data_IF_502545224780
#
_entry.id   IF_502545224780
#
_cell.length_a   1.000
_cell.length_b   1.000
_cell.length_c   1.000
_cell.angle_alpha   90.00
_cell.angle_beta   90.00
_cell.angle_gamma   90.00
#
_symmetry.space_group_name_H-M   'P 1'
#
loop_
_entity.id
_entity.type
_entity.pdbx_description
1 polymer ?
#
# COMPACT_ATOMS: atom_id res chain seq x y z
N UNK A 1 22.03 -31.02 32.86
CA UNK A 1 20.46 -31.97 32.34
C UNK A 1 19.46 -30.65 32.33
N UNK A 2 19.24 -29.69 31.21
CA UNK A 2 17.86 -28.72 31.18
C UNK A 2 17.12 -29.83 31.08
N UNK A 3 15.84 -30.23 32.08
CA UNK A 3 14.47 -31.16 31.78
C UNK A 3 14.07 -31.00 30.51
N UNK A 4 13.84 -32.27 29.52
CA UNK A 4 13.48 -32.20 28.12
C UNK A 4 11.82 -31.54 28.37
N UNK A 5 11.33 -31.19 29.26
CA UNK A 5 10.11 -30.52 29.69
C UNK A 5 10.10 -28.77 29.53
N UNK A 6 11.59 -28.88 30.32
CA UNK A 6 11.44 -26.82 29.93
C UNK A 6 11.64 -26.54 28.34
N UNK A 7 12.53 -27.63 27.59
CA UNK A 7 12.79 -27.27 26.45
C UNK A 7 11.70 -26.89 25.08
N UNK A 8 10.84 -27.81 25.59
CA UNK A 8 9.86 -27.73 24.86
C UNK A 8 8.75 -26.71 25.41
N UNK A 9 8.53 -26.40 26.45
CA UNK A 9 7.86 -25.33 27.30
C UNK A 9 8.26 -23.83 26.36
N UNK A 10 9.29 -23.89 26.31
CA UNK A 10 10.12 -22.18 26.01
C UNK A 10 9.99 -22.90 24.44
N UNK A 11 10.27 -24.22 23.46
CA UNK A 11 10.27 -23.92 22.13
C UNK A 11 8.73 -23.26 21.80
N UNK A 12 7.32 -23.89 22.46
CA UNK A 12 6.34 -23.96 22.62
C UNK A 12 5.75 -22.10 22.13
N UNK A 13 6.41 -21.63 23.49
CA UNK A 13 6.54 -19.92 23.93
C UNK A 13 6.90 -19.47 22.72
N UNK A 14 8.30 -19.71 22.11
CA UNK A 14 8.83 -19.06 20.99
C UNK A 14 7.96 -19.12 19.43
N UNK A 15 7.23 -19.97 19.74
CA UNK A 15 6.36 -20.53 18.37
C UNK A 15 5.40 -19.93 18.63
N UNK A 16 4.98 -19.40 19.74
CA UNK A 16 3.35 -18.62 19.89
C UNK A 16 4.05 -16.96 19.94
N UNK A 17 5.21 -16.67 20.61
CA UNK A 17 5.87 -15.23 20.33
C UNK A 17 5.86 -15.14 18.56
N UNK A 18 6.70 -15.95 18.20
CA UNK A 18 6.51 -16.08 16.42
C UNK A 18 5.13 -16.05 15.27
N UNK A 19 4.20 -16.51 16.11
CA UNK A 19 2.88 -16.67 15.59
C UNK A 19 2.17 -15.60 16.02
N UNK A 20 2.30 -14.96 17.11
CA UNK A 20 1.56 -13.61 17.72
C UNK A 20 1.92 -12.57 16.90
N UNK A 21 3.66 -12.31 16.56
CA UNK A 21 4.04 -11.03 16.05
C UNK A 21 3.78 -11.25 14.54
N UNK A 22 3.53 -12.58 14.23
CA UNK A 22 3.38 -12.52 12.30
C UNK A 22 1.86 -12.71 12.55
N UNK A 23 0.59 -12.64 13.07
CA UNK A 23 -0.23 -12.19 13.48
C UNK A 23 -0.71 -10.56 13.59
N UNK A 24 0.39 -9.89 14.48
CA UNK A 24 0.33 -8.44 14.81
C UNK A 24 0.68 -7.92 13.41
N UNK A 25 1.74 -8.17 12.59
CA UNK A 25 2.55 -8.06 11.32
C UNK A 25 1.22 -8.22 9.93
N UNK A 26 0.50 -9.05 10.07
CA UNK A 26 -1.04 -9.58 9.33
C UNK A 26 -2.48 -8.96 9.65
N UNK A 27 -2.08 -8.35 11.12
CA UNK A 27 -3.39 -7.33 11.59
C UNK A 27 -3.13 -5.59 11.48
N UNK A 28 -1.85 -5.33 10.60
CA UNK A 28 -1.57 -4.04 9.52
C UNK A 28 -1.98 -4.00 8.57
N UNK A 29 -3.35 -4.35 8.48
CA UNK A 29 -3.84 -4.40 7.02
C UNK A 29 -4.38 -2.90 7.10
N UNK A 30 -3.52 -1.85 6.52
CA UNK A 30 -3.99 -0.78 5.37
C UNK A 30 -4.61 0.36 5.74
N UNK A 31 -4.81 0.93 7.33
CA UNK A 31 -5.83 2.58 7.41
C UNK A 31 -5.04 3.22 6.06
N UNK A 32 -3.96 2.87 5.70
CA UNK A 32 -3.43 3.83 4.03
C UNK A 32 -3.99 3.92 3.28
N UNK A 33 -4.63 2.65 2.95
CA UNK A 33 -4.96 2.44 1.59
C UNK A 33 -6.19 2.92 0.96
N UNK A 34 -7.22 3.09 1.44
CA UNK A 34 -8.32 4.10 0.91
C UNK A 34 -7.80 5.37 0.09
N UNK A 35 -7.25 5.50 1.23
CA UNK A 35 -6.59 7.53 1.39
C UNK A 35 -5.58 7.29 -0.26
N UNK A 36 -4.90 6.59 -0.37
CA UNK A 36 -3.85 6.42 -1.43
C UNK A 36 -4.39 5.81 -2.62
N UNK A 37 -5.72 5.26 -2.41
CA UNK A 37 -5.83 4.61 -3.53
C UNK A 37 -7.01 5.91 -4.48
N UNK A 38 -7.66 6.50 -3.54
CA UNK A 38 -8.55 7.77 -4.22
C UNK A 38 -7.64 8.77 -4.70
N UNK A 39 -6.34 8.99 -4.11
CA UNK A 39 -5.30 10.14 -4.19
C UNK A 39 -5.19 9.73 -5.70
N UNK A 40 -4.46 8.26 -5.79
CA UNK A 40 -3.70 7.60 -6.89
C UNK A 40 -4.84 7.95 -8.26
N UNK A 41 -6.05 7.46 -7.98
CA UNK A 41 -7.29 7.16 -8.62
C UNK A 41 -7.36 9.34 -9.21
N UNK A 42 -7.61 9.86 -7.86
CA UNK A 42 -7.74 11.34 -8.56
C UNK A 42 -6.80 11.87 -9.11
N UNK A 43 -5.55 11.55 -9.46
CA UNK A 43 -4.31 12.02 -9.62
C UNK A 43 -4.22 11.28 -11.29
N UNK A 44 -4.87 10.17 -11.49
CA UNK A 44 -5.06 9.62 -12.36
C UNK A 44 -5.68 10.55 -13.42
N UNK A 45 -7.27 10.88 -13.17
CA UNK A 45 -8.29 11.15 -13.69
C UNK A 45 -7.94 12.61 -13.95
N UNK A 46 -7.55 13.49 -13.06
CA UNK A 46 -7.59 14.80 -13.36
C UNK A 46 -5.73 15.45 -12.88
N UNK A 47 -5.04 14.86 -13.86
CA UNK A 47 -3.54 15.32 -14.18
C UNK A 47 -3.17 17.05 -14.33
N UNK A 48 -4.28 17.73 -14.54
CA UNK A 48 -4.10 19.55 -15.02
C UNK A 48 -4.58 19.86 -13.50
N UNK A 49 -4.95 18.97 -12.44
CA UNK A 49 -5.33 19.82 -11.18
C UNK A 49 -6.32 20.58 -11.43
N UNK A 50 -7.46 20.41 -12.28
CA UNK A 50 -8.67 21.59 -12.37
C UNK A 50 -9.45 20.84 -10.96
N UNK A 51 -9.77 19.79 -9.92
CA UNK A 51 -10.43 19.74 -9.25
C UNK A 51 -9.61 20.93 -7.49
N UNK A 52 -8.55 21.39 -8.30
CA UNK A 52 -7.87 22.11 -6.98
C UNK A 52 -7.23 21.27 -5.61
N UNK A 53 -7.21 20.07 -5.83
CA UNK A 53 -6.90 19.19 -4.79
C UNK A 53 -5.28 19.15 -4.20
N UNK A 54 -4.95 20.15 -3.28
CA UNK A 54 -3.90 21.08 -3.61
C UNK A 54 -2.27 20.12 -3.03
N UNK A 55 -1.87 20.13 -3.26
CA UNK A 55 -0.21 19.95 -3.22
C UNK A 55 0.27 19.94 -1.45
N UNK A 56 -0.51 20.05 -0.79
CA UNK A 56 0.17 21.21 0.45
C UNK A 56 -0.70 20.12 1.62
N UNK A 57 -1.59 19.64 1.23
CA UNK A 57 -2.57 18.96 2.46
C UNK A 57 -1.11 18.01 2.94
N UNK A 58 -0.69 17.67 4.03
CA UNK A 58 -0.05 16.36 4.62
C UNK A 58 -1.29 15.67 4.39
N UNK A 59 -1.25 14.74 3.79
CA UNK A 59 -1.97 13.82 3.20
C UNK A 59 -2.05 12.63 3.87
N UNK A 60 -1.89 12.54 5.68
CA UNK A 60 -1.89 11.70 6.10
C UNK A 60 -3.36 11.09 6.91
N UNK A 61 -4.67 11.70 6.52
CA UNK A 61 -6.04 11.60 7.15
C UNK A 61 -6.95 11.42 6.38
N UNK A 62 -7.35 10.71 6.86
CA UNK A 62 -8.90 10.20 5.74
C UNK A 62 -9.85 11.27 5.29
N UNK A 63 -9.49 10.58 3.75
CA UNK A 63 -9.80 11.35 2.58
C UNK A 63 -11.13 12.12 2.61
N UNK A 64 -12.42 11.92 3.41
CA UNK A 64 -13.54 12.48 3.95
C UNK A 64 -13.44 13.47 4.70
N UNK A 65 -12.56 13.74 5.18
CA UNK A 65 -11.94 15.27 6.00
C UNK A 65 -11.99 16.25 5.65
N UNK A 66 -11.74 15.83 4.11
CA UNK A 66 -11.84 17.42 3.59
C UNK A 66 -12.55 17.13 2.12
N UNK A 67 -13.64 17.99 2.29
CA UNK A 67 -14.69 17.93 1.48
C UNK A 67 -14.30 18.05 0.44
N UNK A 68 -13.50 17.19 -0.54
CA UNK A 68 -13.08 16.89 -1.84
C UNK A 68 -14.44 17.10 -2.54
N UNK A 69 -14.47 17.82 -3.64
CA UNK A 69 -15.48 18.40 -4.72
C UNK A 69 -15.79 16.89 -5.13
N UNK A 70 -16.90 16.61 -5.42
CA UNK A 70 -17.53 15.12 -5.98
C UNK A 70 -17.49 14.34 -5.50
N UNK A 71 -16.42 13.92 -4.19
CA UNK A 71 -16.71 13.39 -3.44
C UNK A 71 -17.83 13.05 -2.16
N UNK A 72 -17.99 11.78 -2.03
CA UNK A 72 -19.59 12.05 -0.79
C UNK A 72 -18.71 10.22 -0.25
N UNK A 73 -18.81 10.71 1.45
CA UNK A 73 -18.61 9.32 1.91
C UNK A 73 -19.78 8.94 2.81
N UNK A 74 -19.49 8.18 3.63
CA UNK A 74 -20.09 7.28 4.20
C UNK A 74 -20.83 8.13 6.11
N UNK A 75 -21.69 7.59 6.35
CA UNK A 75 -22.52 8.46 7.37
C UNK A 75 -21.32 8.45 8.39
N UNK A 76 -20.39 7.80 8.53
CA UNK A 76 -19.49 7.65 9.48
C UNK A 76 -18.50 8.86 9.19
N UNK A 77 -18.33 8.98 7.91
CA UNK A 77 -16.94 9.85 7.13
C UNK A 77 -15.86 9.39 7.43
N UNK A 78 -15.99 7.95 7.30
CA UNK A 78 -14.70 7.50 7.18
C UNK A 78 -14.61 6.68 6.10
N UNK A 79 -15.36 6.29 5.44
CA UNK A 79 -14.86 6.15 3.71
C UNK A 79 -15.74 6.36 2.74
N UNK A 80 -15.00 6.44 1.18
CA UNK A 80 -15.59 7.28 -0.08
C UNK A 80 -16.65 6.04 -0.51
N UNK A 81 -17.87 6.57 -0.53
CA UNK A 81 -18.83 5.67 -1.08
C UNK A 81 -19.52 6.13 -2.53
N UNK A 82 -19.61 7.48 -2.44
CA UNK A 82 -19.68 8.18 -4.18
C UNK A 82 -18.24 8.85 -4.78
N UNK A 83 -18.37 8.45 -5.91
CA UNK A 83 -17.14 10.00 -6.85
C UNK A 83 -18.40 10.26 -7.67
N UNK A 84 -18.41 11.98 -8.14
CA UNK A 84 -19.14 12.04 -8.98
C UNK A 84 -18.40 13.95 -9.48
N UNK A 85 -17.89 13.34 -10.82
CA UNK A 85 -16.93 14.23 -11.37
C UNK A 85 -17.27 14.71 -12.89
N UNK A 86 -18.99 15.09 -13.06
CA UNK A 86 -19.54 14.60 -14.26
C UNK A 86 -18.99 16.85 -14.89
N UNK A 87 -18.58 16.66 -16.06
CA UNK A 87 -18.64 18.33 -16.77
C UNK A 87 -17.30 19.18 -16.26
N UNK A 88 -16.58 18.05 -15.53
CA UNK A 88 -14.72 19.44 -15.13
C UNK A 88 -14.40 19.45 -16.34
N UNK A 89 -14.23 18.35 -18.00
CA UNK A 89 -13.09 18.77 -18.84
C UNK A 89 -11.82 18.21 -18.13
N UNK A 90 -12.25 17.27 -17.34
CA UNK A 90 -10.59 16.35 -17.26
C UNK A 90 -10.55 15.33 -18.42
N UNK A 91 -9.00 15.48 -18.19
CA UNK A 91 -8.64 14.94 -19.77
C UNK A 91 -7.45 13.80 -19.58
N UNK A 92 -7.58 12.92 -17.95
CA UNK A 92 -6.81 12.11 -17.28
C UNK A 92 -7.17 10.53 -18.16
N UNK A 93 -6.49 9.47 -17.10
CA UNK A 93 -7.05 8.07 -17.39
C UNK A 93 -7.84 7.51 -16.59
N UNK A 94 -8.64 6.91 -16.98
CA UNK A 94 -9.40 5.42 -15.89
C UNK A 94 -8.47 4.47 -15.55
N UNK A 95 -7.84 5.26 -14.15
CA UNK A 95 -7.00 4.14 -13.17
C UNK A 95 -7.75 2.95 -12.34
N UNK A 96 -9.03 2.03 -13.08
CA UNK A 96 -9.86 0.86 -12.79
C UNK A 96 -9.22 0.46 -11.50
N UNK A 97 -7.52 0.12 -11.48
CA UNK A 97 -6.82 -0.50 -10.02
C UNK A 97 -7.17 0.06 -8.65
N UNK A 98 -6.46 1.51 -9.20
CA UNK A 98 -6.43 2.11 -7.68
C UNK A 98 -8.12 2.81 -7.66
N UNK A 99 -9.72 2.88 -8.52
CA UNK A 99 -10.38 3.03 -8.29
C UNK A 99 -10.99 1.87 -7.71
N UNK A 100 -11.22 0.64 -7.68
CA UNK A 100 -11.48 -0.58 -7.12
C UNK A 100 -11.07 -0.84 -5.77
N UNK A 101 -9.65 -0.29 -5.55
CA UNK A 101 -9.01 -0.48 -4.14
C UNK A 101 -10.26 0.49 -2.78
N UNK A 102 -11.11 1.19 -3.77
CA UNK A 102 -11.88 2.08 -2.50
C UNK A 102 -13.28 1.00 -2.04
N UNK A 103 -12.84 0.30 -0.56
CA UNK A 103 -13.77 -0.27 -0.19
C UNK A 103 -14.97 -0.69 -0.11
N UNK A 104 -16.18 0.46 -0.23
CA UNK A 104 -17.28 0.80 -0.41
C UNK A 104 -18.37 1.82 -1.15
N UNK A 105 -17.04 1.54 -2.04
CA UNK A 105 -16.99 2.35 -2.88
C UNK A 105 -18.66 1.89 -3.65
N UNK A 106 -19.94 2.61 -4.11
CA UNK A 106 -21.10 2.18 -4.29
C UNK A 106 -21.39 3.17 -5.93
N UNK A 107 -20.94 4.37 -6.17
CA UNK A 107 -21.55 4.92 -7.36
C UNK A 107 -20.27 6.38 -8.03
N UNK A 108 -20.05 5.82 -9.04
CA UNK A 108 -19.13 6.26 -9.59
C UNK A 108 -19.78 7.27 -11.21
N UNK A 109 -19.31 8.59 -11.39
CA UNK A 109 -19.78 9.15 -12.48
C UNK A 109 -18.98 10.19 -12.88
N UNK A 110 -18.29 9.60 -14.04
CA UNK A 110 -17.14 10.58 -14.89
C UNK A 110 -17.43 11.15 -15.79
N UNK A 111 -18.96 11.29 -16.26
CA UNK A 111 -19.54 11.26 -17.47
C UNK A 111 -19.51 12.92 -17.81
N UNK A 112 -19.49 12.75 -19.61
CA UNK A 112 -18.85 14.36 -19.95
C UNK A 112 -17.54 14.88 -19.64
N UNK A 113 -16.37 13.71 -19.59
CA UNK A 113 -15.17 14.51 -19.42
C UNK A 113 -14.67 13.92 -21.06
N UNK A 114 -13.15 14.22 -21.19
CA UNK A 114 -12.11 13.89 -21.96
C UNK A 114 -11.46 12.57 -21.45
N UNK A 115 -12.00 11.77 -20.80
CA UNK A 115 -11.08 10.63 -19.87
C UNK A 115 -10.65 10.17 -20.89
N UNK A 116 -9.29 9.20 -21.02
CA UNK A 116 -8.99 7.87 -21.80
C UNK A 116 -8.48 6.83 -21.14
N UNK A 117 -7.99 5.69 -21.89
CA UNK A 117 -7.69 4.05 -21.09
C UNK A 117 -9.09 3.50 -21.13
N UNK A 118 -9.09 2.35 -20.94
CA UNK A 118 -10.10 1.15 -21.14
C UNK A 118 -10.57 0.87 -19.51
N UNK A 119 -11.34 0.03 -20.02
CA UNK A 119 -12.05 -0.47 -18.55
C UNK A 119 -11.34 -1.89 -18.19
N UNK A 120 -10.29 -1.89 -17.15
CA UNK A 120 -9.68 -3.50 -17.41
C UNK A 120 -10.54 -4.38 -16.60
N UNK A 121 -9.81 -5.85 -16.75
CA UNK A 121 -10.13 -7.05 -16.19
C UNK A 121 -10.31 -6.42 -14.61
N UNK A 122 -9.22 -5.68 -13.86
CA UNK A 122 -9.48 -5.39 -12.68
C UNK A 122 -10.63 -4.79 -11.84
N UNK A 123 -11.63 -4.18 -12.87
CA UNK A 123 -12.99 -4.00 -12.50
C UNK A 123 -13.79 -5.21 -11.78
N UNK A 124 -13.83 -6.34 -11.96
CA UNK A 124 -14.16 -6.92 -10.71
C UNK A 124 -13.94 -6.91 -9.44
N UNK A 125 -12.92 -6.12 -8.68
CA UNK A 125 -12.62 -5.57 -7.28
C UNK A 125 -13.57 -4.81 -6.94
N UNK A 126 -14.78 -3.91 -7.86
CA UNK A 126 -15.32 -3.08 -7.57
C UNK A 126 -16.61 -3.75 -7.31
N UNK A 127 -16.62 -4.43 -5.71
CA UNK A 127 -17.40 -5.43 -5.64
C UNK A 127 -18.82 -5.12 -5.12
N UNK A 128 -19.11 -3.87 -4.29
CA UNK A 128 -20.09 -3.15 -4.18
C UNK A 128 -20.48 -1.89 -5.24
N UNK A 129 -19.98 -1.56 -6.04
CA UNK A 129 -20.27 -1.06 -7.13
C UNK A 129 -21.66 -1.35 -7.48
N UNK A 130 -22.36 -0.43 -7.74
CA UNK A 130 -24.19 -0.19 -8.07
C UNK A 130 -24.22 0.62 -9.15
N UNK A 131 -23.67 1.95 -9.62
CA UNK A 131 -23.64 2.58 -10.54
C UNK A 131 -22.32 3.42 -11.06
N UNK A 132 -22.18 3.00 -11.89
CA UNK A 132 -21.37 3.15 -13.17
C UNK A 132 -21.69 3.79 -14.41
N UNK A 133 -20.99 5.59 -14.28
CA UNK A 133 -21.36 6.32 -15.43
C UNK A 133 -20.40 6.66 -16.02
N UNK A 134 -19.80 6.18 -17.49
CA UNK A 134 -18.48 6.94 -18.22
C UNK A 134 -18.93 7.79 -19.38
N UNK A 135 -20.37 7.81 -19.64
CA UNK A 135 -20.80 8.09 -20.76
C UNK A 135 -20.53 9.78 -21.64
N UNK A 136 -20.04 9.68 -22.66
CA UNK A 136 -19.26 11.03 -22.97
C UNK A 136 -17.53 10.94 -22.81
N UNK A 137 -16.94 9.99 -22.99
CA UNK A 137 -15.68 9.87 -22.76
C UNK A 137 -14.92 10.09 -23.91
N UNK A 138 -13.52 9.40 -23.98
CA UNK A 138 -12.79 9.17 -25.20
C UNK A 138 -12.00 7.78 -24.09
N UNK A 139 -12.39 6.62 -23.85
CA UNK A 139 -12.35 5.51 -23.34
C UNK A 139 -12.78 4.48 -24.88
N UNK A 140 -11.18 3.92 -25.03
CA UNK A 140 -11.47 3.14 -26.13
C UNK A 140 -11.25 1.14 -25.83
N UNK A 141 -10.38 0.60 -26.36
CA UNK A 141 -10.49 -0.82 -25.58
C UNK A 141 -11.39 -1.99 -26.20
N UNK A 142 -11.45 -2.71 -25.77
CA UNK A 142 -12.33 -4.21 -25.72
C UNK A 142 -13.23 -3.98 -24.33
N UNK A 143 -14.24 -4.02 -24.07
CA UNK A 143 -15.14 -4.21 -23.07
C UNK A 143 -15.24 -5.41 -21.98
N UNK A 144 -14.93 -5.28 -20.97
CA UNK A 144 -14.24 -6.53 -20.24
C UNK A 144 -15.67 -6.96 -19.59
N UNK A 145 -17.06 -7.75 -20.65
CA UNK A 145 -18.07 -8.38 -20.31
C UNK A 145 -17.72 -9.56 -19.17
N UNK A 146 -16.67 -10.33 -19.26
CA UNK A 146 -16.93 -10.90 -18.01
C UNK A 146 -16.25 -11.10 -17.30
N UNK A 147 -15.64 -9.62 -16.41
CA UNK A 147 -15.14 -8.78 -15.70
C UNK A 147 -16.71 -8.66 -15.07
N UNK A 148 -17.66 -7.68 -15.93
CA UNK A 148 -18.42 -6.80 -15.59
C UNK A 148 -19.55 -7.38 -15.21
N UNK A 149 -19.87 -8.66 -15.56
CA UNK A 149 -21.02 -9.67 -15.25
C UNK A 149 -20.43 -10.18 -13.60
N UNK A 150 -19.62 -10.00 -13.11
CA UNK A 150 -19.37 -10.52 -11.81
C UNK A 150 -19.59 -9.66 -11.04
N UNK A 151 -19.95 -8.37 -11.08
CA UNK A 151 -20.42 -7.12 -10.54
C UNK A 151 -21.94 -7.68 -10.24
N UNK A 152 -22.10 -8.27 -9.21
CA UNK A 152 -23.30 -8.57 -8.27
C UNK A 152 -24.47 -7.45 -8.41
N UNK A 153 -23.91 -6.66 -7.45
CA UNK A 153 -25.08 -5.62 -7.16
C UNK A 153 -24.79 -4.41 -8.29
N UNK A 154 -24.49 -4.40 -9.39
CA UNK A 154 -24.32 -3.20 -10.51
C UNK A 154 -25.90 -3.47 -11.55
N UNK A 155 -26.21 -2.30 -10.60
CA UNK A 155 -27.89 -1.67 -11.13
C UNK A 155 -27.33 -1.28 -12.34
N UNK A 156 -26.82 -0.08 -12.76
CA UNK A 156 -26.44 0.56 -13.92
C UNK A 156 -25.47 0.82 -14.02
N UNK A 157 -25.05 0.69 -15.45
CA UNK A 157 -23.63 0.81 -16.28
C UNK A 157 -24.27 1.66 -17.70
N UNK A 158 -23.52 2.64 -17.42
CA UNK A 158 -23.62 3.64 -18.60
C UNK A 158 -22.36 3.98 -19.45
N UNK A 159 -21.57 3.51 -20.16
CA UNK A 159 -20.75 3.52 -21.31
C UNK A 159 -20.85 4.16 -22.52
N UNK A 160 -21.67 4.58 -22.98
CA UNK A 160 -22.36 4.94 -24.14
C UNK A 160 -21.42 6.23 -24.52
N UNK A 161 -21.60 6.59 -25.70
CA UNK A 161 -20.80 7.58 -26.18
C UNK A 161 -19.26 7.80 -26.12
N UNK A 162 -18.79 6.98 -26.24
CA UNK A 162 -17.27 6.40 -25.86
C UNK A 162 -16.81 5.64 -27.61
N UNK A 163 -15.24 5.60 -27.67
CA UNK A 163 -14.61 4.77 -28.76
C UNK A 163 -14.34 3.09 -28.38
N UNK A 164 -15.29 2.54 -27.84
CA UNK A 164 -15.26 1.16 -27.23
C UNK A 164 -15.44 0.27 -28.69
N UNK A 165 -14.62 -0.80 -28.97
CA UNK A 165 -15.03 -1.36 -29.67
C UNK A 165 -15.33 -3.27 -29.18
N UNK A 166 -16.05 -3.96 -29.95
CA UNK A 166 -16.78 -5.47 -29.82
C UNK A 166 -15.61 -6.31 -29.58
N UNK A 167 -14.56 -6.65 -30.63
CA UNK A 167 -13.75 -7.40 -31.18
C UNK A 167 -12.38 -6.84 -31.42
N UNK A 168 -11.02 -7.08 -31.06
CA UNK A 168 -9.88 -6.66 -31.21
C UNK A 168 -9.80 -6.41 -32.80
N UNK A 169 -9.15 -5.14 -32.96
CA UNK A 169 -9.43 -5.24 -34.76
C UNK A 169 -8.60 -5.87 -34.89
N UNK A 170 -8.37 -6.74 -36.29
CA UNK A 170 -7.51 -6.93 -37.29
C UNK A 170 -6.56 -6.28 -37.66
N UNK A 171 -5.71 -7.01 -37.78
CA UNK A 171 -4.20 -6.52 -38.83
C UNK A 171 -4.99 -4.90 -39.59
N UNK A 172 -5.66 -5.66 -40.24
CA UNK A 172 -6.09 -5.13 -41.36
C UNK A 172 -6.74 -3.77 -41.09
N UNK A 173 -8.12 -3.84 -40.18
CA UNK A 173 -8.52 -2.81 -39.42
C UNK A 173 -7.44 -1.61 -38.67
N UNK A 174 -6.15 -2.56 -37.99
CA UNK A 174 -5.26 -1.63 -37.34
C UNK A 174 -4.71 -0.90 -38.38
N UNK A 175 -4.22 -1.08 -39.51
CA UNK A 175 -3.59 -0.31 -40.68
C UNK A 175 -4.60 0.56 -41.48
N UNK A 176 -6.04 0.71 -41.53
CA UNK A 176 -6.76 1.20 -41.91
C UNK A 176 -7.18 2.57 -41.00
N UNK A 177 -7.01 2.46 -39.22
CA UNK A 177 -6.64 3.47 -38.58
C UNK A 177 -5.78 4.85 -38.37
N UNK A 178 -4.80 3.30 -38.95
CA UNK A 178 -3.43 3.82 -38.86
C UNK A 178 -3.09 5.19 -40.12
N UNK A 179 -3.78 4.68 -41.31
CA UNK A 179 -3.32 4.86 -42.59
C UNK A 179 -4.43 6.53 -42.35
N UNK A 180 -5.49 6.51 -41.97
CA UNK A 180 -6.51 7.88 -41.04
C UNK A 180 -6.07 8.20 -39.87
N UNK A 181 -4.58 8.26 -38.85
CA UNK A 181 -3.76 8.82 -38.24
C UNK A 181 -3.10 9.62 -38.75
N UNK A 182 -2.12 8.86 -40.20
CA UNK A 182 -1.13 9.29 -40.88
C UNK A 182 -1.77 10.67 -41.91
N UNK A 183 -2.48 10.37 -42.27
CA UNK A 183 -3.54 11.51 -43.14
C UNK A 183 -4.06 13.10 -41.82
N UNK A 184 -3.61 12.83 -40.67
CA UNK A 184 -4.33 13.87 -39.96
C UNK A 184 -2.52 14.32 -39.35
N UNK A 185 -1.47 13.82 -39.19
CA UNK A 185 -0.27 14.32 -39.33
C UNK A 185 0.20 15.23 -40.52
N UNK A 186 -0.53 15.13 -41.61
CA UNK A 186 -0.12 15.27 -43.08
C UNK A 186 -0.47 16.81 -43.20
N UNK A 187 -1.73 17.13 -42.41
CA UNK A 187 -1.67 18.88 -42.00
C UNK A 187 -1.31 19.15 -41.37
N UNK A 188 -0.31 19.16 -40.44
CA UNK A 188 0.44 20.05 -39.43
C UNK A 188 2.24 19.86 -40.12
N UNK A 189 2.46 20.75 -40.84
CA UNK A 189 3.62 20.97 -41.29
C UNK A 189 3.27 22.46 -42.37
N UNK A 190 3.16 23.76 -41.86
CA UNK A 190 4.37 24.43 -41.89
C UNK A 190 4.37 25.74 -40.38
N UNK A 191 4.69 25.96 -39.84
CA UNK A 191 5.99 27.10 -39.80
C UNK A 191 6.82 26.59 -38.25
N UNK A 192 7.95 26.38 -38.90
CA UNK A 192 9.51 26.91 -38.36
C UNK A 192 10.35 28.01 -38.38
N UNK A 193 10.58 28.22 -37.01
CA UNK A 193 11.26 29.42 -36.82
C UNK A 193 12.11 28.79 -35.55
N UNK A 194 13.59 29.39 -35.84
CA UNK A 194 14.65 28.60 -35.06
C UNK A 194 14.41 29.23 -33.37
N UNK A 195 14.98 28.41 -32.92
CA UNK A 195 16.03 28.51 -31.78
C UNK A 195 16.94 27.51 -30.78
N UNK A 196 18.34 27.99 -30.75
CA UNK A 196 18.83 26.50 -30.03
C UNK A 196 18.39 26.52 -28.60
N UNK A 197 19.11 25.29 -27.84
CA UNK A 197 18.44 24.76 -26.59
C UNK A 197 19.91 25.51 -26.03
N UNK A 198 18.68 25.64 -24.74
CA UNK A 198 19.96 26.57 -23.29
C UNK A 198 19.18 25.19 -22.31
N UNK A 199 19.54 24.45 -21.75
CA UNK A 199 20.38 24.41 -19.88
C UNK A 199 19.23 24.14 -19.27
N UNK A 200 18.38 23.47 -19.13
CA UNK A 200 17.78 23.06 -17.86
C UNK A 200 18.31 21.89 -16.67
N UNK A 201 18.90 22.24 -15.82
CA UNK A 201 19.11 21.27 -14.51
C UNK A 201 18.11 20.52 -14.17
N UNK A 202 18.40 18.97 -13.74
CA UNK A 202 17.66 18.21 -13.40
C UNK A 202 17.70 17.94 -12.15
N UNK A 203 16.38 18.18 -11.56
CA UNK A 203 16.31 17.92 -10.18
C UNK A 203 16.69 17.08 -9.49
N UNK A 204 17.08 16.70 -8.40
CA UNK A 204 18.00 15.65 -7.32
C UNK A 204 16.79 14.46 -7.20
N UNK A 205 17.68 13.43 -7.50
CA UNK A 205 17.14 11.95 -7.34
C UNK A 205 16.33 11.90 -5.94
N UNK A 206 15.10 11.53 -5.62
CA UNK A 206 14.75 11.03 -4.24
C UNK A 206 15.44 9.78 -4.31
N UNK A 207 16.51 10.09 -2.45
CA UNK A 207 16.94 9.13 -2.10
C UNK A 207 17.07 7.68 -2.56
N UNK A 208 17.01 7.09 -3.53
CA UNK A 208 17.27 5.45 -3.56
C UNK A 208 17.78 4.76 -2.64
N UNK A 209 18.70 5.08 -1.86
CA UNK A 209 18.82 4.53 -1.49
C UNK A 209 18.23 3.89 0.01
N UNK A 210 17.19 4.54 0.23
CA UNK A 210 16.27 4.47 1.64
C UNK A 210 15.64 3.03 0.81
N UNK A 211 15.11 2.80 -0.36
CA UNK A 211 14.70 1.97 -1.25
C UNK A 211 15.11 0.49 -0.54
N UNK A 212 16.77 0.50 -0.89
CA UNK A 212 16.98 -0.76 -0.63
C UNK A 212 17.63 -1.01 1.12
N UNK A 213 17.40 -0.22 1.80
CA UNK A 213 17.49 -0.29 3.30
C UNK A 213 16.32 -0.41 3.87
N UNK A 214 15.28 0.17 3.40
CA UNK A 214 13.68 -0.44 4.08
C UNK A 214 13.70 -2.05 4.58
N UNK A 215 14.56 -2.70 3.57
CA UNK A 215 14.63 -4.50 3.91
C UNK A 215 15.43 -4.46 4.91
N UNK A 216 16.25 -3.82 4.82
CA UNK A 216 18.26 -4.28 5.76
C UNK A 216 17.87 -3.74 7.39
N UNK A 217 17.47 -2.46 7.37
CA UNK A 217 17.35 -2.07 8.55
C UNK A 217 17.08 -3.14 9.80
N UNK A 218 15.57 -3.00 9.31
CA UNK A 218 14.27 -4.24 10.39
C UNK A 218 15.52 -5.37 10.51
N UNK A 219 16.07 -6.28 9.76
CA UNK A 219 17.07 -7.55 9.89
C UNK A 219 18.45 -7.06 10.81
N UNK A 220 19.19 -6.00 10.35
CA UNK A 220 20.12 -5.88 11.14
C UNK A 220 20.16 -5.23 12.66
N UNK A 221 18.95 -4.52 13.11
CA UNK A 221 18.32 -4.01 13.94
C UNK A 221 17.77 -5.54 14.95
N UNK A 222 17.12 -6.16 14.33
CA UNK A 222 16.75 -7.87 14.82
C UNK A 222 18.00 -8.48 15.38
N UNK A 223 18.72 -8.65 14.56
CA UNK A 223 20.03 -9.28 14.60
C UNK A 223 20.98 -8.95 16.18
N UNK A 224 21.00 -7.50 15.94
CA UNK A 224 21.51 -6.60 17.29
C UNK A 224 20.86 -6.54 18.38
N UNK A 225 19.35 -7.05 18.47
CA UNK A 225 18.56 -7.24 19.89
C UNK A 225 18.80 -9.01 20.09
N UNK A 226 19.10 -9.78 19.15
CA UNK A 226 19.06 -10.98 19.36
C UNK A 226 20.61 -11.54 19.70
N UNK A 227 21.60 -10.48 19.71
CA UNK A 227 23.02 -10.54 20.25
C UNK A 227 23.00 -9.93 21.68
N UNK A 228 22.42 -8.99 21.80
CA UNK A 228 22.05 -8.39 23.04
C UNK A 228 21.44 -9.33 24.25
N UNK A 229 19.88 -9.97 23.56
CA UNK A 229 19.36 -10.71 24.19
C UNK A 229 20.09 -12.38 24.40
N UNK A 230 20.58 -12.76 23.60
CA UNK A 230 21.47 -13.78 23.97
C UNK A 230 22.65 -13.46 25.01
N UNK A 231 23.42 -12.16 24.76
CA UNK A 231 24.36 -11.85 25.72
C UNK A 231 23.71 -12.07 27.08
N UNK A 232 22.64 -11.37 27.44
CA UNK A 232 21.91 -10.51 28.52
C UNK A 232 21.48 -12.28 29.32
N UNK A 233 20.75 -13.04 28.51
CA UNK A 233 20.57 -14.49 28.90
C UNK A 233 21.71 -15.31 29.56
N UNK A 234 22.75 -15.32 28.72
CA UNK A 234 24.18 -16.03 28.99
C UNK A 234 24.62 -15.78 30.08
N UNK A 235 25.11 -14.42 30.42
CA UNK A 235 25.13 -13.74 31.55
C UNK A 235 24.44 -13.80 32.81
N UNK A 236 22.99 -13.96 32.95
CA UNK A 236 22.42 -14.29 33.89
C UNK A 236 22.49 -15.76 34.30
N UNK A 237 22.56 -16.77 33.02
CA UNK A 237 22.65 -18.16 32.71
C UNK A 237 24.08 -18.59 34.18
N UNK A 238 24.78 -18.09 33.72
CA UNK A 238 26.67 -17.70 34.70
C UNK A 238 26.76 -17.46 35.88
N UNK A 239 25.87 -16.16 36.28
CA UNK A 239 25.54 -15.88 37.59
C UNK A 239 24.47 -17.03 38.22
N UNK A 240 23.44 -17.26 37.43
CA UNK A 240 22.54 -18.73 38.65
C UNK A 240 23.44 -20.28 38.40
N UNK A 241 24.32 -20.04 37.41
CA UNK A 241 25.16 -21.26 37.39
C UNK A 241 26.39 -21.10 38.69
N UNK A 242 27.06 -20.00 39.00
CA UNK A 242 27.93 -20.02 40.14
C UNK A 242 26.80 -20.00 41.16
N UNK A 243 25.82 -19.42 41.35
CA UNK A 243 25.37 -19.30 42.81
C UNK A 243 24.72 -20.86 43.15
N UNK A 244 24.53 -21.09 42.23
CA UNK A 244 23.97 -23.04 42.46
C UNK A 244 25.61 -24.21 42.84
N UNK A 245 26.80 -23.26 42.26
CA UNK A 245 28.07 -24.02 43.04
C UNK A 245 28.33 -23.63 44.26
N UNK A 246 27.88 -22.71 44.42
CA UNK A 246 27.87 -22.28 45.90
C UNK A 246 27.04 -23.07 46.46
N UNK A 247 25.74 -23.14 46.45
CA UNK A 247 24.68 -23.39 47.13
C UNK A 247 25.39 -25.62 47.59
N UNK A 248 25.79 -25.77 46.32
CA UNK A 248 26.08 -27.28 46.34
C UNK A 248 26.74 -27.40 47.54
N UNK A 249 28.30 -26.51 47.15
CA UNK A 249 29.19 -26.45 48.09
C UNK A 249 29.05 -26.08 50.09
N UNK A 250 27.82 -25.40 49.83
CA UNK A 250 27.16 -25.23 51.28
C UNK A 250 26.83 -26.41 51.41
N UNK A 251 25.68 -27.11 50.71
CA UNK A 251 24.90 -28.15 50.84
C UNK A 251 26.01 -29.76 51.42
N UNK A 252 26.85 -29.42 51.02
CA UNK A 252 28.06 -30.70 51.36
C UNK A 252 28.79 -31.04 52.28
N UNK A 253 28.85 -29.66 53.19
CA UNK A 253 29.97 -29.05 54.27
C UNK A 253 29.15 -28.09 54.94
N UNK A 254 28.14 -28.52 55.94
CA UNK A 254 27.84 -27.48 56.74
C UNK A 254 28.35 -26.60 57.56
N UNK A 255 29.37 -27.51 58.18
CA UNK A 255 30.33 -26.79 59.19
C UNK A 255 30.94 -25.51 59.03
N UNK A 256 31.15 -24.59 57.65
CA UNK A 256 32.06 -24.06 57.37
C UNK A 256 31.14 -22.89 57.03
N UNK A 257 29.89 -22.81 57.47
CA UNK A 257 28.70 -21.65 57.64
C UNK A 257 29.11 -21.35 59.24
N UNK A 258 29.31 -22.49 60.07
CA UNK A 258 29.97 -21.72 61.52
C UNK A 258 31.13 -20.87 61.94
N UNK A 259 32.17 -21.36 60.61
CA UNK A 259 33.60 -20.01 60.96
C UNK A 259 33.24 -19.10 60.15
N UNK A 260 32.78 -19.08 58.56
CA UNK A 260 32.09 -17.58 58.15
C UNK A 260 31.34 -16.61 59.36
N UNK A 261 31.09 -17.65 60.01
CA UNK A 261 29.73 -16.27 61.10
C UNK A 261 30.75 -15.64 62.26
N UNK A 262 31.32 -16.46 62.94
CA UNK A 262 32.55 -16.21 63.59
C UNK A 262 33.64 -15.60 62.65
N UNK A 263 34.02 -15.26 61.44
CA UNK A 263 35.31 -14.05 61.25
C UNK A 263 34.23 -12.69 60.85
N UNK A 264 33.09 -12.50 60.63
CA UNK A 264 32.40 -11.71 60.34
C UNK A 264 32.30 -10.87 61.81
N UNK A 265 32.56 -11.37 63.03
CA UNK A 265 31.85 -10.64 64.58
C UNK A 265 33.41 -10.32 65.28
N UNK A 266 34.52 -10.26 64.47
CA UNK A 266 36.04 -9.67 64.74
C UNK A 266 36.10 -8.89 64.18
N UNK A 267 35.66 -8.15 62.93
CA UNK A 267 36.34 -7.25 61.94
C UNK A 267 35.49 -5.85 62.21
N UNK A 268 34.70 -5.43 63.19
CA UNK A 268 34.11 -4.55 63.61
C UNK A 268 34.20 -4.34 64.83
#
# INVERSE_FOLDING_TARGET
>A
MLSRRCFNLLLRGLICIGVFSFSIAVCMGDESSEFEALRQFIRAVDPQHVLSIGNNVPMRRNPCMHKLKGVKCNSQGTSVTEIRLENLNLRGILDVDSLCKLPNLQYVSLARNQIRGTISNSIVHCTRLTYLNLRSNVLSGKIPKKALSKLKDLRRLDISDNPFYYHQPTRLQRNDALKNQEKAVESVTIMAASDSPTSGHPNPPGNSWYKRYKFMIPLVVGIGFFLLFTYFAGRKAAKLAADREILKSLRDSPDKFLFLRFKRKRSQ
#
